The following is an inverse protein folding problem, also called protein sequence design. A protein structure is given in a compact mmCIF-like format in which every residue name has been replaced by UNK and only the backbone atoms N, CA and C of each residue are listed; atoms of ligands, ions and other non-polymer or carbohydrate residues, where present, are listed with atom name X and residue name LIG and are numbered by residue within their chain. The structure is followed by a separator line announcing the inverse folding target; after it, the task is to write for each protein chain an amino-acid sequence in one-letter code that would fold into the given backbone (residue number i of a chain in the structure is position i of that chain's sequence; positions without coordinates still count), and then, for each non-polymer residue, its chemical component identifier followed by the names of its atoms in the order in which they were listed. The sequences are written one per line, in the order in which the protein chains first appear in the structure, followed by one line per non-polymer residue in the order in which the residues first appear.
data_IF_173313518839
#
_entry.id   IF_173313518839
#
_cell.length_a   1.000
_cell.length_b   1.000
_cell.length_c   1.000
_cell.angle_alpha   90.00
_cell.angle_beta   90.00
_cell.angle_gamma   90.00
#
_symmetry.space_group_name_H-M   'P 1'
#
loop_
_entity.id
_entity.type
_entity.pdbx_description
1 polymer ?
#
# COMPACT_ATOMS: atom_id res chain seq x y z
N UNK A 1 -10.84 15.87 39.84
CA UNK A 1 -10.07 16.30 38.07
C UNK A 1 -11.26 15.63 36.73
N UNK A 2 -12.19 16.47 36.02
CA UNK A 2 -12.88 15.83 35.38
C UNK A 2 -12.43 15.89 33.72
N UNK A 3 -11.75 14.51 33.33
CA UNK A 3 -10.90 14.12 32.65
C UNK A 3 -11.61 15.10 31.29
N UNK A 4 -10.89 16.08 30.63
CA UNK A 4 -11.54 16.54 29.09
C UNK A 4 -11.06 15.66 28.03
N UNK A 5 -12.65 15.03 27.86
CA UNK A 5 -12.27 14.16 26.55
C UNK A 5 -11.13 14.81 25.54
N UNK A 6 -10.25 13.99 25.16
CA UNK A 6 -9.11 14.30 23.97
C UNK A 6 -10.39 14.79 22.79
N UNK A 7 -10.11 15.89 22.02
CA UNK A 7 -11.27 16.00 21.10
C UNK A 7 -10.14 15.22 19.89
N UNK A 8 -11.64 14.12 19.04
CA UNK A 8 -11.74 13.41 18.41
C UNK A 8 -10.74 14.02 17.31
N UNK A 9 -8.97 13.41 16.66
CA UNK A 9 -8.79 13.52 16.04
C UNK A 9 -8.96 13.55 14.71
N UNK A 10 -8.51 14.34 13.77
CA UNK A 10 -9.31 14.63 12.42
C UNK A 10 -9.49 13.58 11.32
N UNK A 11 -8.55 13.13 11.66
CA UNK A 11 -9.39 11.25 10.86
C UNK A 11 -10.39 10.83 11.79
N UNK A 12 -10.47 10.53 12.73
CA UNK A 12 -11.44 9.96 13.33
C UNK A 12 -12.97 10.91 13.36
N UNK A 13 -12.83 12.54 13.20
CA UNK A 13 -14.04 13.26 12.74
C UNK A 13 -14.17 12.38 11.03
N UNK A 14 -13.29 12.53 10.28
CA UNK A 14 -13.75 12.04 8.21
C UNK A 14 -14.54 10.87 8.44
N UNK A 15 -13.94 9.32 9.94
CA UNK A 15 -14.28 8.42 9.53
C UNK A 15 -15.66 8.36 9.77
N UNK A 16 -16.02 9.34 10.96
CA UNK A 16 -18.14 9.28 11.19
C UNK A 16 -18.84 9.38 10.00
N UNK A 17 -18.63 10.04 8.67
CA UNK A 17 -18.55 10.22 7.46
C UNK A 17 -19.08 8.59 6.44
N UNK A 18 -19.95 8.10 6.25
CA UNK A 18 -19.97 7.08 5.70
C UNK A 18 -19.08 6.10 4.30
N UNK A 19 -19.24 7.82 3.81
CA UNK A 19 -18.79 7.98 2.65
C UNK A 19 -17.66 8.19 2.10
N UNK A 20 -16.96 8.90 3.39
CA UNK A 20 -15.67 9.03 3.65
C UNK A 20 -14.92 7.47 4.46
N UNK A 21 -15.67 7.40 4.80
CA UNK A 21 -15.16 5.83 5.47
C UNK A 21 -15.23 4.68 4.50
N UNK A 22 -16.45 4.34 3.64
CA UNK A 22 -15.89 3.75 2.43
C UNK A 22 -15.01 3.54 1.62
N UNK A 23 -14.80 4.70 0.57
CA UNK A 23 -13.83 5.74 0.14
C UNK A 23 -12.17 4.91 0.75
N UNK A 24 -12.12 5.52 1.80
CA UNK A 24 -10.53 4.97 3.04
C UNK A 24 -10.56 3.98 2.85
N UNK A 25 -11.92 2.75 3.19
CA UNK A 25 -11.18 1.72 3.48
C UNK A 25 -10.95 1.20 2.26
N UNK A 26 -11.79 1.25 1.24
CA UNK A 26 -11.38 0.69 -0.25
C UNK A 26 -9.93 1.09 -0.61
N UNK A 27 -9.34 2.27 -0.51
CA UNK A 27 -8.47 3.03 -0.74
C UNK A 27 -7.15 2.09 0.15
N UNK A 28 -7.34 1.70 1.36
CA UNK A 28 -6.66 1.27 2.41
C UNK A 28 -5.58 -0.14 2.04
N UNK A 29 -6.77 -0.98 1.50
CA UNK A 29 -6.07 -2.17 0.77
C UNK A 29 -4.99 -1.83 -0.28
N UNK A 30 -5.33 -0.73 -1.07
CA UNK A 30 -4.48 -0.37 -1.78
C UNK A 30 -3.11 -0.05 -1.51
N UNK A 31 -3.29 1.02 -0.10
CA UNK A 31 -2.41 1.52 0.41
C UNK A 31 -1.37 0.78 0.68
N UNK A 32 -1.79 -0.37 1.37
CA UNK A 32 -1.08 -1.83 1.96
C UNK A 32 0.04 -1.93 1.23
N UNK A 33 -0.43 -2.33 -0.46
CA UNK A 33 0.77 -2.76 -1.51
C UNK A 33 1.47 -1.47 -1.82
N UNK A 34 1.22 -0.64 -1.64
CA UNK A 34 2.42 1.04 -1.79
C UNK A 34 3.08 0.56 -0.36
N UNK A 35 2.56 0.56 0.80
CA UNK A 35 3.70 0.26 1.78
C UNK A 35 4.37 -0.18 1.51
N UNK A 36 4.03 -1.77 1.20
CA UNK A 36 5.22 -2.86 1.04
C UNK A 36 6.38 -2.53 0.11
N UNK A 37 6.23 -1.46 -0.78
CA UNK A 37 7.23 -1.18 -1.61
C UNK A 37 7.92 -0.05 -0.71
N UNK A 38 7.36 1.08 -0.08
CA UNK A 38 7.93 1.75 0.15
C UNK A 38 8.78 0.95 1.48
N UNK A 39 8.34 0.07 2.43
CA UNK A 39 9.21 -0.99 3.00
C UNK A 39 10.39 -1.71 2.66
N UNK A 40 10.10 -2.17 1.57
CA UNK A 40 11.07 -2.49 1.04
C UNK A 40 12.43 -1.48 0.69
N UNK A 41 11.89 -0.53 -0.29
CA UNK A 41 12.99 0.71 -0.57
C UNK A 41 13.94 0.90 1.03
N UNK A 42 13.22 1.11 1.93
CA UNK A 42 13.78 1.64 3.52
C UNK A 42 14.41 0.64 3.90
N UNK A 43 14.32 -1.31 3.32
CA UNK A 43 14.85 -2.13 4.02
C UNK A 43 16.17 -2.08 3.32
N UNK A 44 15.75 -1.60 1.61
CA UNK A 44 17.31 -1.27 0.83
C UNK A 44 18.20 -0.09 1.05
N UNK A 45 18.06 0.85 1.78
CA UNK A 45 17.96 2.39 1.91
C UNK A 45 17.40 2.87 0.70
N UNK A 46 17.19 2.58 -0.23
CA UNK A 46 17.28 3.34 -1.72
C UNK A 46 16.49 4.68 -1.59
N UNK A 47 16.49 5.47 -2.55
CA UNK A 47 15.70 6.40 -2.82
C UNK A 47 14.89 6.02 -4.06
N UNK A 48 13.60 6.60 -4.54
CA UNK A 48 12.98 6.76 -5.62
C UNK A 48 13.94 6.93 -6.99
N UNK A 49 15.08 7.31 -6.89
CA UNK A 49 16.34 7.73 -7.63
C UNK A 49 16.77 6.40 -7.94
N UNK A 50 17.05 5.89 -7.21
CA UNK A 50 18.08 4.44 -7.23
C UNK A 50 16.70 3.42 -7.82
N UNK A 51 15.24 3.03 -6.83
CA UNK A 51 15.02 2.21 -7.90
C UNK A 51 14.48 2.82 -9.29
N UNK A 52 14.41 4.19 -9.92
CA UNK A 52 14.32 4.33 -11.37
C UNK A 52 15.68 4.58 -11.61
N UNK A 53 16.64 4.09 -11.45
CA UNK A 53 17.71 3.91 -12.01
C UNK A 53 17.72 2.19 -12.61
N UNK A 54 17.32 1.25 -11.56
CA UNK A 54 16.75 0.12 -11.78
C UNK A 54 16.21 -0.61 -12.98
N UNK A 55 15.22 0.02 -12.45
CA UNK A 55 14.36 0.35 -13.41
C UNK A 55 14.17 0.93 -14.69
N UNK A 56 15.03 1.59 -14.91
CA UNK A 56 15.42 2.32 -16.72
C UNK A 56 14.47 3.27 -16.63
N UNK A 57 13.79 3.84 -15.52
CA UNK A 57 13.08 5.05 -15.59
C UNK A 57 13.15 6.10 -15.08
N UNK A 58 12.63 7.45 -14.76
CA UNK A 58 12.60 8.86 -14.44
C UNK A 58 11.94 8.81 -12.80
N UNK A 59 13.02 9.63 -12.25
CA UNK A 59 12.17 9.44 -10.60
C UNK A 59 10.79 9.69 -10.29
N UNK A 60 10.52 10.70 -11.19
CA UNK A 60 9.15 11.51 -11.58
C UNK A 60 7.83 10.44 -11.48
N UNK A 61 8.65 9.36 -12.61
CA UNK A 61 7.58 8.00 -13.04
C UNK A 61 7.25 7.52 -11.93
N UNK A 62 8.34 7.06 -10.53
CA UNK A 62 8.35 6.67 -9.53
C UNK A 62 7.68 6.92 -8.07
N UNK A 63 7.61 8.48 -8.10
CA UNK A 63 7.17 9.28 -7.12
C UNK A 63 5.90 9.44 -7.98
N UNK A 64 5.37 9.37 -9.33
CA UNK A 64 3.56 9.08 -9.16
C UNK A 64 3.03 8.13 -8.88
N UNK A 65 3.72 7.00 -9.26
CA UNK A 65 3.20 5.77 -8.66
C UNK A 65 3.07 5.31 -7.13
N UNK A 66 4.51 5.73 -6.16
CA UNK A 66 4.34 5.43 -4.87
C UNK A 66 3.68 6.70 -3.95
N UNK A 67 3.22 8.07 -4.57
CA UNK A 67 3.08 9.30 -3.57
C UNK A 67 1.45 9.35 -4.15
N UNK A 68 0.94 9.08 -2.74
CA UNK A 68 -0.63 10.19 -3.01
C UNK A 68 -1.89 8.91 -3.58
N UNK A 69 -1.74 7.71 -3.31
CA UNK A 69 -2.04 6.53 -3.92
C UNK A 69 -2.14 6.58 -5.64
N UNK A 70 -0.62 6.61 -6.16
CA UNK A 70 -0.99 6.76 -7.48
C UNK A 70 -0.64 4.89 -8.13
N UNK A 71 -0.45 4.15 -6.94
CA UNK A 71 -0.06 3.14 -7.38
C UNK A 71 -1.40 1.87 -7.48
N UNK A 72 -2.42 2.34 -7.74
CA UNK A 72 -3.71 2.14 -8.47
C UNK A 72 -4.41 2.49 -9.34
N UNK A 73 -3.30 3.13 -9.97
CA UNK A 73 -3.33 3.03 -11.50
C UNK A 73 -2.13 2.78 -12.53
N UNK A 74 -1.33 2.29 -11.85
CA UNK A 74 -0.21 1.52 -12.51
C UNK A 74 -0.90 0.38 -12.83
N UNK A 75 -0.20 -0.31 -14.24
CA UNK A 75 -0.71 -1.61 -14.61
C UNK A 75 -0.34 -3.00 -13.71
N UNK A 76 -0.71 -4.00 -14.04
CA UNK A 76 -0.27 -5.57 -13.19
C UNK A 76 1.16 -5.29 -13.79
N UNK A 77 1.42 -5.11 -15.23
CA UNK A 77 2.90 -5.09 -15.48
C UNK A 77 4.15 -4.27 -14.98
N UNK A 78 3.79 -2.87 -14.27
CA UNK A 78 4.71 -2.27 -13.83
C UNK A 78 4.59 -2.64 -12.33
N UNK A 79 3.51 -2.50 -11.65
CA UNK A 79 3.54 -3.16 -10.29
C UNK A 79 4.67 -4.77 -10.42
N UNK A 80 4.47 -5.67 -10.98
CA UNK A 80 5.28 -6.57 -11.24
C UNK A 80 6.93 -6.29 -11.23
N UNK A 81 7.23 -5.39 -12.51
CA UNK A 81 8.12 -4.52 -12.77
C UNK A 81 8.78 -4.03 -11.28
N UNK A 82 8.06 -3.30 -10.53
CA UNK A 82 8.34 -2.30 -9.41
C UNK A 82 8.95 -4.00 -8.48
N UNK A 83 8.29 -4.82 -8.09
CA UNK A 83 8.17 -5.47 -6.94
C UNK A 83 9.85 -6.81 -7.62
N UNK A 84 9.81 -6.99 -8.90
CA UNK A 84 11.08 -7.49 -8.59
C UNK A 84 12.65 -6.56 -8.83
N UNK A 85 12.26 -5.23 -9.40
CA UNK A 85 13.46 -4.51 -9.21
C UNK A 85 13.69 -4.04 -7.30
N UNK A 86 12.19 -4.36 -6.43
CA UNK A 86 12.80 -3.84 -5.03
C UNK A 86 13.27 -5.99 -4.58
N UNK A 87 12.94 -6.56 -5.42
CA UNK A 87 13.64 -8.17 -5.05
C UNK A 87 12.42 -8.72 -4.35
N UNK A 88 11.02 -8.36 -4.55
CA UNK A 88 9.33 -9.37 -4.37
C UNK A 88 9.80 -9.58 -5.57
N UNK A 89 8.38 -10.70 -4.94
CA UNK A 89 7.54 -11.24 -6.26
C UNK A 89 6.12 -11.19 -5.85
N UNK A 90 5.99 -10.43 -7.04
CA UNK A 90 4.20 -10.13 -6.77
C UNK A 90 3.61 -11.24 -7.74
N UNK A 91 2.09 -11.52 -6.71
CA UNK A 91 1.36 -12.78 -6.96
C UNK A 91 -0.15 -11.92 -7.10
N UNK A 92 -0.67 -11.65 -8.21
CA UNK A 92 -2.47 -11.54 -7.87
C UNK A 92 -2.62 -12.72 -7.99
N UNK A 93 -3.69 -13.39 -7.17
CA UNK A 93 -4.79 -13.89 -7.22
C UNK A 93 -6.18 -13.18 -6.81
N UNK A 94 -7.42 -13.96 -7.29
CA UNK A 94 -8.62 -13.90 -6.57
C UNK A 94 -8.93 -14.91 -5.01
N UNK A 95 -9.39 -14.58 -4.14
CA UNK A 95 -10.33 -15.50 -3.32
C UNK A 95 -11.64 -15.64 -3.21
N UNK A 96 -12.59 -16.46 -3.32
CA UNK A 96 -13.69 -16.29 -3.16
C UNK A 96 -14.36 -15.60 -1.90
N UNK A 97 -15.45 -14.83 -2.07
CA UNK A 97 -15.44 -13.63 -1.30
C UNK A 97 -15.75 -14.19 0.20
N UNK A 98 -16.68 -15.08 0.39
CA UNK A 98 -16.98 -16.37 1.84
C UNK A 98 -15.41 -16.51 2.35
N UNK A 99 -14.34 -16.59 1.90
CA UNK A 99 -12.92 -17.17 2.32
C UNK A 99 -12.47 -15.54 2.56
N UNK A 100 -12.52 -14.98 1.94
CA UNK A 100 -11.16 -13.50 1.55
C UNK A 100 -11.22 -13.39 3.18
N UNK A 101 -11.84 -13.18 4.05
CA UNK A 101 -11.61 -12.85 5.85
C UNK A 101 -10.50 -14.14 6.59
N UNK A 102 -10.75 -15.47 5.64
CA UNK A 102 -9.81 -16.34 6.48
C UNK A 102 -8.25 -16.55 5.66
N UNK A 103 -8.49 -16.28 4.36
CA UNK A 103 -7.31 -16.54 3.10
C UNK A 103 -6.65 -15.49 3.33
N UNK A 104 -6.58 -14.01 4.06
CA UNK A 104 -5.78 -12.95 4.00
C UNK A 104 -5.18 -13.22 5.41
N UNK A 105 -5.25 -13.84 6.28
CA UNK A 105 -4.42 -13.81 7.76
C UNK A 105 -3.61 -15.01 7.51
N UNK A 106 -4.10 -16.06 6.67
CA UNK A 106 -3.27 -17.12 6.38
C UNK A 106 -1.77 -16.45 5.63
N UNK A 107 -2.32 -16.23 4.32
CA UNK A 107 -1.01 -15.18 3.49
C UNK A 107 -0.54 -14.66 4.45
N UNK A 108 -0.95 -13.92 4.63
CA UNK A 108 -0.06 -12.48 6.30
C UNK A 108 0.40 -13.52 6.86
N UNK A 109 0.10 -14.48 7.16
CA UNK A 109 1.74 -15.29 8.28
C UNK A 109 2.28 -16.09 7.47
N UNK A 110 2.61 -16.48 6.29
CA UNK A 110 3.20 -17.39 5.55
C UNK A 110 4.37 -16.07 5.04
N UNK A 111 3.97 -15.19 4.74
CA UNK A 111 4.82 -14.33 4.13
C UNK A 111 5.43 -12.78 5.25
N UNK A 112 4.90 -13.10 6.18
CA UNK A 112 5.75 -12.28 7.45
C UNK A 112 7.05 -13.00 7.49
N UNK A 113 8.26 -12.54 7.36
CA UNK A 113 9.21 -12.62 7.33
C UNK A 113 9.79 -11.72 8.44
#
# INVERSE_FOLDING_TARGET
MKSRGKAKGLLARKMEDPDYRRRHEESYELFKLEVQFLNALARKRWTYSDLAKVMGTQKSAISRDLKGHGLQNASMDRIAKMAEALGLRFIPFCVAENKAKQALPLIQKLVAA
#
